data_IF_995720419073
#
_entry.id   IF_995720419073
#
_cell.length_a   1.000
_cell.length_b   1.000
_cell.length_c   1.000
_cell.angle_alpha   90.00
_cell.angle_beta   90.00
_cell.angle_gamma   90.00
#
_symmetry.space_group_name_H-M   'P 1'
#
loop_
_entity.id
_entity.type
_entity.pdbx_description
1 polymer ?
#
# COMPACT_ATOMS: atom_id res chain seq x y z
N UNK A 1 15.75 9.80 40.57
CA UNK A 1 14.80 8.90 39.31
C UNK A 1 13.07 9.35 39.78
N UNK A 2 13.03 10.26 39.99
CA UNK A 2 11.68 10.93 39.87
C UNK A 2 10.87 12.13 39.04
N UNK A 3 11.83 12.58 38.04
CA UNK A 3 11.59 13.28 36.69
C UNK A 3 10.93 12.12 35.20
N UNK A 4 11.27 11.31 35.30
CA UNK A 4 10.57 10.56 34.28
C UNK A 4 9.19 10.15 34.36
N UNK A 5 8.65 9.55 35.40
CA UNK A 5 7.22 9.38 35.51
C UNK A 5 6.21 10.53 35.46
N UNK A 6 6.79 11.77 35.52
CA UNK A 6 5.56 12.70 35.34
C UNK A 6 5.65 13.42 34.14
N UNK A 7 6.64 13.34 33.28
CA UNK A 7 6.54 13.38 32.11
C UNK A 7 5.90 12.12 30.93
N UNK A 8 5.65 11.36 31.54
CA UNK A 8 5.18 9.85 31.03
C UNK A 8 3.32 10.37 30.99
N UNK A 9 2.87 10.87 32.85
CA UNK A 9 1.63 11.02 32.96
C UNK A 9 1.06 12.13 32.29
N UNK A 10 1.43 13.15 32.15
CA UNK A 10 1.20 14.64 31.21
C UNK A 10 1.19 14.08 29.38
N UNK A 11 1.61 12.93 29.23
CA UNK A 11 1.61 12.64 27.84
C UNK A 11 0.43 11.54 27.28
N UNK A 12 0.01 10.55 28.61
CA UNK A 12 -0.79 10.63 28.81
C UNK A 12 -2.22 10.79 28.25
N UNK A 13 -2.21 11.73 29.19
CA UNK A 13 -3.55 12.40 29.90
C UNK A 13 -3.63 13.80 28.16
N UNK A 14 -2.30 13.84 27.85
CA UNK A 14 -2.66 14.97 26.65
C UNK A 14 -3.01 13.64 25.38
N UNK A 15 -2.42 12.92 25.02
CA UNK A 15 -3.18 12.06 23.91
C UNK A 15 -4.18 11.40 24.08
N UNK A 16 -4.80 11.48 25.59
CA UNK A 16 -6.71 11.38 25.99
C UNK A 16 -6.63 12.12 25.35
N UNK A 17 -6.59 13.64 25.98
CA UNK A 17 -7.75 14.81 26.00
C UNK A 17 -7.36 15.01 23.84
N UNK A 18 -6.56 14.92 23.29
CA UNK A 18 -6.33 14.68 21.59
C UNK A 18 -7.34 14.10 21.17
N UNK A 19 -7.37 12.90 21.61
CA UNK A 19 -8.59 11.87 20.90
C UNK A 19 -9.85 11.79 21.45
N UNK A 20 -10.26 12.50 22.37
CA UNK A 20 -11.57 12.96 23.28
C UNK A 20 -12.23 14.04 22.30
N UNK A 21 -10.92 14.84 21.72
CA UNK A 21 -11.79 16.61 20.78
C UNK A 21 -12.08 15.56 19.61
N UNK A 22 -11.49 14.77 18.87
CA UNK A 22 -11.84 14.37 17.93
C UNK A 22 -12.71 13.42 17.93
N UNK A 23 -13.04 12.74 18.99
CA UNK A 23 -14.34 11.40 18.89
C UNK A 23 -15.84 12.35 18.67
N UNK A 24 -15.82 13.59 19.25
CA UNK A 24 -17.11 13.95 19.23
C UNK A 24 -17.55 14.86 18.62
N UNK A 25 -16.59 14.77 17.15
CA UNK A 25 -17.09 15.05 15.62
C UNK A 25 -17.86 13.43 15.22
N UNK A 26 -17.77 12.33 15.70
CA UNK A 26 -17.84 11.39 14.86
C UNK A 26 -18.63 10.78 15.14
N UNK A 27 -19.84 10.86 16.69
CA UNK A 27 -21.04 10.65 16.64
C UNK A 27 -22.34 11.19 16.28
N UNK A 28 -22.41 11.07 15.09
CA UNK A 28 -23.88 11.61 14.29
C UNK A 28 -23.79 11.32 12.80
N UNK A 29 -23.65 10.02 12.63
CA UNK A 29 -24.65 9.26 11.16
C UNK A 29 -24.80 7.38 10.90
N UNK A 30 -25.55 7.39 11.81
CA UNK A 30 -26.16 5.92 10.89
C UNK A 30 -27.12 6.40 10.78
N UNK A 31 -27.60 6.40 9.32
CA UNK A 31 -28.57 6.00 8.21
C UNK A 31 -27.66 5.73 7.03
N UNK A 32 -27.92 4.82 6.24
CA UNK A 32 -27.54 4.55 5.02
C UNK A 32 -26.80 5.65 4.31
N UNK A 33 -25.17 5.12 4.30
CA UNK A 33 -24.17 5.57 4.37
C UNK A 33 -23.53 4.83 2.36
N UNK A 34 -23.79 5.30 1.73
CA UNK A 34 -22.65 5.07 0.23
C UNK A 34 -21.38 5.56 0.76
N UNK A 35 -20.60 4.52 0.86
CA UNK A 35 -19.39 4.87 1.30
C UNK A 35 -18.57 6.02 0.41
N UNK A 36 -18.33 7.55 1.14
CA UNK A 36 -18.01 8.55 0.23
C UNK A 36 -16.57 7.94 -0.73
N UNK A 37 -16.93 8.59 -1.94
CA UNK A 37 -15.33 8.48 -2.51
C UNK A 37 -14.01 10.03 -2.51
N UNK A 38 -12.88 8.87 -2.49
CA UNK A 38 -11.51 9.96 -2.50
C UNK A 38 -11.35 9.92 -3.63
N UNK A 39 -11.64 9.36 -4.80
CA UNK A 39 -10.68 9.20 -5.71
C UNK A 39 -11.67 8.64 -7.03
N UNK A 40 -12.10 9.15 -7.99
CA UNK A 40 -13.09 8.58 -9.15
C UNK A 40 -12.58 9.23 -10.41
N UNK A 41 -12.16 7.75 -11.04
CA UNK A 41 -11.30 8.46 -11.93
C UNK A 41 -12.28 7.72 -13.70
N UNK A 42 -12.40 7.89 -14.54
CA UNK A 42 -13.36 7.45 -15.60
C UNK A 42 -12.82 7.42 -16.88
N UNK A 43 -12.57 6.59 -17.45
CA UNK A 43 -11.52 6.61 -18.98
C UNK A 43 -10.55 7.84 -19.12
N UNK A 44 -9.76 7.75 -17.57
CA UNK A 44 -8.10 8.27 -17.93
C UNK A 44 -7.40 7.92 -18.86
N UNK A 45 -6.98 9.23 -19.56
CA UNK A 45 -5.51 8.54 -20.72
C UNK A 45 -4.40 9.40 -20.61
N UNK A 46 -3.31 9.16 -20.84
CA UNK A 46 -2.04 9.78 -20.94
C UNK A 46 -1.35 9.22 -21.73
N UNK A 47 -1.24 10.40 -22.96
CA UNK A 47 -0.29 10.39 -24.26
C UNK A 47 0.88 11.24 -24.59
N UNK A 48 1.86 10.41 -24.89
CA UNK A 48 3.15 10.99 -24.63
C UNK A 48 3.47 10.74 -26.38
N UNK A 49 3.35 12.04 -27.50
CA UNK A 49 2.99 11.97 -28.86
C UNK A 49 2.36 10.54 -28.98
N UNK A 50 2.49 9.27 -29.89
CA UNK A 50 2.45 8.39 -30.32
C UNK A 50 2.57 7.22 -28.89
N UNK A 51 3.19 7.28 -27.73
CA UNK A 51 3.29 6.27 -26.89
C UNK A 51 1.62 7.10 -25.94
N UNK A 52 1.39 5.65 -25.34
CA UNK A 52 0.43 5.55 -24.32
C UNK A 52 0.52 4.97 -23.29
N UNK A 53 0.51 5.68 -22.47
CA UNK A 53 1.38 5.42 -20.78
C UNK A 53 0.56 5.08 -20.19
N UNK A 54 -1.10 5.79 -20.17
CA UNK A 54 -2.14 5.01 -19.47
C UNK A 54 -3.52 5.48 -20.29
N UNK A 55 -4.10 4.17 -20.35
CA UNK A 55 -5.38 3.87 -21.72
C UNK A 55 -6.35 3.90 -21.02
N UNK A 56 -6.99 5.00 -20.73
CA UNK A 56 -8.68 4.89 -20.79
C UNK A 56 -8.93 4.05 -19.23
N UNK A 57 -8.36 4.51 -18.10
CA UNK A 57 -7.82 3.21 -16.81
C UNK A 57 -9.67 4.24 -16.26
N UNK A 58 -10.34 3.27 -15.72
CA UNK A 58 -11.29 3.80 -15.07
C UNK A 58 -11.31 2.63 -13.42
N UNK A 59 -11.85 3.39 -12.19
CA UNK A 59 -11.33 2.76 -11.14
C UNK A 59 -11.90 4.10 -9.94
N UNK A 60 -12.17 3.71 -8.73
CA UNK A 60 -12.79 4.12 -7.44
C UNK A 60 -12.32 3.84 -6.34
N UNK A 61 -11.87 5.04 -5.57
CA UNK A 61 -10.95 4.68 -4.26
C UNK A 61 -12.07 5.53 -3.36
N UNK A 62 -12.66 4.71 -2.00
CA UNK A 62 -13.49 5.32 -0.99
C UNK A 62 -12.43 6.27 0.13
N UNK A 63 -13.15 6.81 0.80
CA UNK A 63 -12.57 7.72 1.92
C UNK A 63 -12.40 6.70 3.25
N UNK A 64 -10.97 6.84 3.41
CA UNK A 64 -10.52 5.91 4.48
C UNK A 64 -10.01 4.87 3.94
N UNK A 65 -9.63 4.04 2.78
CA UNK A 65 -9.11 3.23 1.98
C UNK A 65 -7.76 3.37 2.19
N UNK A 66 -7.15 2.12 2.34
CA UNK A 66 -5.67 1.79 1.65
C UNK A 66 -5.96 1.21 0.07
N UNK A 67 -5.68 1.51 -0.55
CA UNK A 67 -5.83 1.78 -1.90
C UNK A 67 -4.54 1.27 -3.09
N UNK A 68 -4.54 -0.04 -3.70
CA UNK A 68 -3.00 -0.17 -4.08
C UNK A 68 -3.22 -0.35 -5.23
N UNK A 69 -2.36 0.26 -6.17
CA UNK A 69 -1.89 0.32 -7.62
C UNK A 69 -0.56 -0.87 -7.73
N UNK A 70 -0.72 -2.12 -8.11
CA UNK A 70 0.46 -3.21 -8.66
C UNK A 70 0.59 -3.30 -9.64
N UNK A 71 1.84 -3.22 -10.01
CA UNK A 71 2.21 -2.97 -11.18
C UNK A 71 4.23 -3.35 -11.56
N UNK A 72 4.87 -3.82 -12.76
CA UNK A 72 5.73 -3.68 -13.31
C UNK A 72 6.00 -2.26 -13.50
N UNK A 73 7.92 -1.62 -13.52
CA UNK A 73 8.23 0.01 -14.07
C UNK A 73 7.87 0.18 -15.68
N UNK A 74 7.05 0.70 -15.43
CA UNK A 74 6.41 1.22 -16.62
C UNK A 74 5.23 0.95 -16.71
N UNK A 75 4.41 0.21 -16.03
CA UNK A 75 2.86 0.08 -16.28
C UNK A 75 1.91 1.28 -16.38
N UNK A 76 2.49 2.40 -15.80
CA UNK A 76 1.82 3.90 -16.00
C UNK A 76 1.40 4.20 -14.56
N UNK A 77 1.82 3.21 -12.95
CA UNK A 77 1.46 3.36 -12.10
C UNK A 77 1.76 5.11 -11.17
N UNK A 78 2.96 5.22 -11.91
CA UNK A 78 3.31 6.77 -11.26
C UNK A 78 3.16 7.55 -12.17
N UNK A 79 2.75 8.03 -13.37
CA UNK A 79 2.06 8.72 -14.15
C UNK A 79 0.65 8.78 -14.17
N UNK A 80 -0.13 7.62 -13.50
CA UNK A 80 -1.34 8.29 -13.00
C UNK A 80 -1.05 8.88 -11.85
N UNK A 81 -0.49 8.45 -10.70
CA UNK A 81 -0.13 9.16 -9.30
C UNK A 81 -0.29 10.68 -9.73
N UNK A 82 0.89 11.30 -10.73
CA UNK A 82 1.33 12.26 -11.26
C UNK A 82 -0.01 13.06 -11.87
N UNK A 83 -0.79 12.34 -12.59
CA UNK A 83 -2.32 12.99 -13.20
C UNK A 83 -2.93 13.56 -11.97
N UNK A 84 -3.60 12.49 -11.19
CA UNK A 84 -3.78 12.81 -10.01
C UNK A 84 -3.79 13.72 -9.24
N UNK A 85 -2.16 13.67 -8.78
CA UNK A 85 -1.49 14.72 -8.13
C UNK A 85 -1.86 16.45 -8.79
N UNK A 86 -2.06 16.08 -9.60
CA UNK A 86 -2.09 17.87 -10.38
C UNK A 86 -0.59 18.17 -11.09
N UNK A 87 0.40 16.99 -10.90
CA UNK A 87 1.75 17.17 -11.27
C UNK A 87 1.71 17.37 -13.12
N UNK A 88 0.95 16.26 -13.41
CA UNK A 88 1.03 15.78 -15.26
C UNK A 88 -0.25 16.11 -15.39
N UNK A 89 -0.69 17.04 -16.78
CA UNK A 89 -2.05 17.20 -17.39
C UNK A 89 -2.35 15.78 -18.13
N UNK A 90 -3.61 15.09 -17.89
CA UNK A 90 -4.18 14.02 -18.25
C UNK A 90 -4.30 14.72 -20.14
N UNK A 91 -4.62 13.42 -20.93
CA UNK A 91 -4.69 14.00 -22.35
C UNK A 91 -6.52 13.58 -22.66
N UNK A 92 -7.01 12.76 -21.98
CA UNK A 92 -8.21 12.90 -22.05
C UNK A 92 -9.42 12.03 -20.77
N UNK A 93 -9.91 11.69 -20.28
CA UNK A 93 -11.00 11.31 -19.21
C UNK A 93 -11.51 12.71 -18.42
N UNK A 94 -12.45 11.68 -17.46
CA UNK A 94 -12.61 12.82 -15.84
C UNK A 94 -11.88 12.08 -14.93
N UNK A 95 -11.25 12.70 -13.99
CA UNK A 95 -11.13 12.52 -12.57
C UNK A 95 -10.91 12.74 -11.16
N UNK A 96 -12.19 12.72 -10.41
CA UNK A 96 -12.38 13.69 -9.05
C UNK A 96 -11.85 13.33 -8.19
N UNK A 97 -10.72 14.24 -7.39
CA UNK A 97 -10.69 13.86 -5.78
C UNK A 97 -10.77 14.53 -4.88
N UNK A 98 -11.46 14.29 -3.87
CA UNK A 98 -12.58 14.69 -3.02
C UNK A 98 -13.15 15.62 -3.25
N UNK A 99 -14.31 15.08 -4.60
CA UNK A 99 -14.95 15.63 -5.11
C UNK A 99 -14.96 16.97 -6.19
N UNK A 100 -13.34 17.38 -6.18
CA UNK A 100 -12.59 18.64 -7.47
C UNK A 100 -12.81 17.91 -8.40
N UNK A 101 -12.49 18.47 -9.40
CA UNK A 101 -12.40 18.26 -11.07
C UNK A 101 -10.99 18.16 -11.28
N UNK A 102 -10.47 17.13 -11.24
CA UNK A 102 -9.02 17.55 -12.15
C UNK A 102 -8.85 18.29 -13.63
N UNK A 103 -7.86 19.19 -13.34
CA UNK A 103 -7.52 20.00 -14.33
C UNK A 103 -8.40 21.42 -14.63
N UNK A 104 -9.80 21.61 -13.84
CA UNK A 104 -10.72 22.63 -12.81
C UNK A 104 -10.42 22.95 -11.77
N UNK A 105 -9.81 22.23 -11.14
CA UNK A 105 -10.14 22.67 -9.58
C UNK A 105 -8.91 22.32 -8.66
N UNK A 106 -7.52 22.85 -9.21
CA UNK A 106 -6.46 21.73 -9.17
C UNK A 106 -5.92 22.32 -8.24
N UNK A 107 -6.08 23.75 -7.50
CA UNK A 107 -5.95 24.45 -6.32
C UNK A 107 -6.63 23.34 -5.01
N UNK A 108 -7.46 23.18 -4.93
CA UNK A 108 -8.27 22.77 -3.90
C UNK A 108 -7.98 21.09 -3.80
N UNK A 109 -7.63 20.59 -5.32
CA UNK A 109 -7.40 19.10 -4.95
C UNK A 109 -5.91 18.87 -4.47
N UNK A 110 -5.14 20.06 -4.34
CA UNK A 110 -3.67 20.17 -4.02
C UNK A 110 -3.56 20.47 -2.05
N UNK A 111 -4.71 20.95 -2.02
CA UNK A 111 -5.10 21.34 -0.53
C UNK A 111 -5.89 20.06 0.43
N UNK A 112 -5.83 18.99 -0.47
CA UNK A 112 -6.57 17.70 0.09
C UNK A 112 -5.44 16.79 -0.05
N UNK A 113 -4.55 16.70 -0.69
CA UNK A 113 -3.27 15.54 -1.17
C UNK A 113 -2.28 15.94 -0.23
N UNK A 114 -1.73 14.57 0.47
CA UNK A 114 0.11 14.84 0.90
C UNK A 114 0.63 13.52 -0.72
N UNK A 115 1.86 14.26 -0.79
CA UNK A 115 2.58 12.86 -1.58
C UNK A 115 3.68 12.80 -1.48
N UNK A 116 4.00 11.57 -1.18
CA UNK A 116 5.68 10.96 -1.03
C UNK A 116 6.29 10.71 -2.44
N UNK A 117 6.75 10.94 -3.06
CA UNK A 117 7.75 10.50 -4.45
C UNK A 117 8.47 9.69 -4.20
N UNK A 118 9.23 8.34 -5.09
CA UNK A 118 10.08 7.57 -4.85
C UNK A 118 11.19 8.33 -4.94
N UNK A 119 11.71 9.26 -5.30
CA UNK A 119 12.55 9.61 -4.75
C UNK A 119 12.29 11.25 -4.09
N UNK A 120 13.16 11.53 -2.76
CA UNK A 120 12.47 12.58 -1.84
C UNK A 120 12.81 14.15 -2.84
N UNK A 121 12.15 15.00 -2.24
CA UNK A 121 12.50 16.38 -2.71
C UNK A 121 12.58 17.12 -1.65
N UNK A 122 13.15 16.80 -0.65
CA UNK A 122 14.01 17.27 0.50
C UNK A 122 16.01 17.90 0.28
N UNK A 123 15.82 18.99 0.59
CA UNK A 123 17.10 19.48 0.23
C UNK A 123 18.01 18.73 1.08
N UNK A 124 19.07 18.07 0.44
CA UNK A 124 19.74 17.19 1.65
C UNK A 124 20.97 17.91 2.57
N UNK A 125 21.44 19.01 2.31
CA UNK A 125 21.93 20.44 2.69
C UNK A 125 21.72 21.00 4.03
N UNK A 126 20.35 20.91 4.21
CA UNK A 126 19.28 22.01 5.05
C UNK A 126 19.20 20.43 6.11
N UNK A 127 19.11 21.01 6.86
CA UNK A 127 18.64 20.05 8.56
C UNK A 127 17.46 19.64 8.34
N UNK A 128 16.94 18.51 8.88
CA UNK A 128 15.40 18.13 8.97
C UNK A 128 14.52 19.47 9.16
N UNK A 129 14.60 20.04 10.49
CA UNK A 129 14.30 21.14 11.24
C UNK A 129 13.67 21.95 9.74
N UNK A 130 14.98 22.79 9.26
CA UNK A 130 15.05 23.25 8.23
C UNK A 130 14.39 22.70 7.03
N UNK A 131 14.46 21.39 6.53
CA UNK A 131 13.38 21.40 5.40
C UNK A 131 11.78 21.38 5.86
N UNK A 132 11.50 20.85 7.04
CA UNK A 132 9.98 20.62 7.91
C UNK A 132 9.80 22.57 7.62
N UNK A 133 10.46 23.41 8.28
CA UNK A 133 10.22 24.76 8.44
C UNK A 133 10.01 25.36 7.31
N UNK A 134 10.91 25.41 6.01
CA UNK A 134 10.89 25.99 5.12
C UNK A 134 9.19 25.16 4.15
N UNK A 135 9.18 24.14 4.21
CA UNK A 135 7.84 23.44 3.72
C UNK A 135 7.10 24.00 4.01
N UNK A 136 6.78 23.91 5.52
CA UNK A 136 5.39 24.76 6.15
C UNK A 136 5.33 25.89 5.80
N UNK A 137 6.54 26.63 5.66
CA UNK A 137 5.86 28.38 5.49
C UNK A 137 5.48 28.16 3.95
N UNK A 138 5.82 27.68 2.88
CA UNK A 138 5.14 27.34 1.53
C UNK A 138 3.68 27.14 1.77
N UNK A 139 3.24 26.59 3.09
CA UNK A 139 1.61 26.53 2.82
C UNK A 139 1.10 27.34 4.00
N UNK A 140 2.33 28.38 3.89
CA UNK A 140 1.74 29.87 4.69
C UNK A 140 1.59 29.43 6.15
N UNK A 141 1.92 28.62 6.89
CA UNK A 141 2.03 28.67 8.11
C UNK A 141 3.16 29.42 8.59
N UNK A 142 2.98 29.69 9.83
CA UNK A 142 3.92 30.62 11.11
C UNK A 142 5.08 29.36 11.56
N UNK A 143 6.26 29.66 12.04
CA UNK A 143 6.70 29.37 12.94
C UNK A 143 6.10 27.85 14.11
N UNK A 144 4.77 29.00 14.59
CA UNK A 144 4.06 28.46 15.73
C UNK A 144 3.14 27.59 15.33
N UNK A 145 2.61 27.69 14.22
CA UNK A 145 1.75 26.69 13.57
C UNK A 145 2.08 25.20 13.33
N UNK A 146 3.40 25.22 12.08
CA UNK A 146 4.39 24.43 11.95
C UNK A 146 4.39 23.45 13.09
N UNK A 147 4.99 23.72 14.30
CA UNK A 147 5.35 23.27 15.18
C UNK A 147 4.20 22.33 16.18
N UNK A 148 3.20 23.05 16.32
CA UNK A 148 1.94 22.75 16.73
C UNK A 148 1.63 21.03 15.62
N UNK A 149 1.87 21.24 14.43
CA UNK A 149 1.37 20.65 13.32
C UNK A 149 2.22 18.86 13.89
N UNK A 150 3.51 19.46 14.02
CA UNK A 150 4.55 18.39 13.87
C UNK A 150 4.66 17.68 15.31
N UNK A 151 3.70 18.20 16.02
CA UNK A 151 3.47 17.53 17.46
C UNK A 151 2.80 16.02 17.79
N UNK A 152 1.89 15.70 16.65
CA UNK A 152 1.23 14.77 16.67
C UNK A 152 2.08 14.02 16.09
N UNK A 153 3.18 14.29 15.27
CA UNK A 153 3.98 13.38 14.29
C UNK A 153 5.59 13.04 14.87
N UNK A 154 5.49 13.76 16.34
CA UNK A 154 6.38 14.34 16.83
C UNK A 154 7.48 13.05 17.74
N UNK A 155 6.65 12.32 18.49
CA UNK A 155 7.08 10.92 18.77
C UNK A 155 6.73 9.58 17.98
N UNK A 156 5.61 9.58 16.84
CA UNK A 156 5.34 8.42 16.39
C UNK A 156 6.68 8.25 14.90
N UNK A 157 6.86 9.34 14.58
CA UNK A 157 7.78 9.45 13.56
C UNK A 157 9.21 9.86 14.07
N UNK A 158 9.53 9.54 15.65
CA UNK A 158 10.87 9.86 16.08
C UNK A 158 11.67 11.24 16.06
N UNK A 159 10.88 12.20 15.64
CA UNK A 159 11.62 13.25 14.84
C UNK A 159 12.99 13.84 15.98
N UNK A 160 12.74 13.76 17.05
CA UNK A 160 13.58 14.45 18.35
C UNK A 160 15.11 14.14 18.08
N UNK A 161 15.51 12.81 17.55
CA UNK A 161 16.46 12.43 17.15
C UNK A 161 17.66 12.56 15.95
N UNK A 162 16.94 13.14 15.20
CA UNK A 162 17.08 13.48 13.56
C UNK A 162 17.23 14.85 13.58
N UNK A 163 16.12 16.03 14.12
CA UNK A 163 15.71 17.25 14.11
C UNK A 163 16.64 18.16 13.47
N UNK A 164 18.29 18.06 13.86
CA UNK A 164 18.98 18.50 13.77
C UNK A 164 19.81 18.30 13.11
N UNK A 165 20.05 16.89 12.11
CA UNK A 165 20.71 16.17 11.26
C UNK A 165 20.25 16.57 10.17
N UNK A 166 21.45 16.97 9.43
CA UNK A 166 21.69 17.30 7.69
C UNK A 166 20.91 16.02 7.05
N UNK A 167 19.51 16.21 6.06
CA UNK A 167 19.10 15.23 5.70
C UNK A 167 19.99 14.35 4.95
N UNK A 168 21.08 14.92 4.24
CA UNK A 168 21.88 13.76 3.31
C UNK A 168 22.42 12.30 4.49
N UNK A 169 22.76 13.13 5.60
CA UNK A 169 23.30 12.19 6.71
C UNK A 169 22.21 11.17 7.34
N UNK A 170 21.07 10.91 6.93
CA UNK A 170 20.35 10.30 7.28
C UNK A 170 20.54 8.72 6.33
N UNK A 171 19.64 7.44 7.24
CA UNK A 171 19.58 6.44 6.46
C UNK A 171 18.32 6.67 5.40
N UNK A 172 18.36 5.53 4.73
CA UNK A 172 16.97 5.89 3.73
C UNK A 172 15.98 5.36 4.53
N UNK A 173 15.78 4.75 5.19
CA UNK A 173 14.22 4.47 6.45
C UNK A 173 14.44 6.13 7.07
N UNK A 174 15.44 6.62 7.69
CA UNK A 174 15.05 7.73 8.39
C UNK A 174 14.40 8.91 7.12
N UNK A 175 15.04 9.54 5.86
CA UNK A 175 14.83 9.67 5.41
C UNK A 175 13.36 9.40 4.46
N UNK A 176 12.61 8.25 4.26
CA UNK A 176 11.57 7.93 3.99
C UNK A 176 10.54 8.34 4.92
N UNK A 177 10.81 8.77 6.72
CA UNK A 177 10.27 9.05 7.62
C UNK A 177 10.27 10.39 7.68
N UNK A 178 10.82 11.35 6.89
CA UNK A 178 10.66 12.51 7.05
C UNK A 178 9.99 13.65 5.91
N UNK A 179 9.99 12.45 4.82
CA UNK A 179 9.31 12.77 3.30
C UNK A 179 7.48 12.31 3.50
N UNK A 180 7.18 11.32 4.48
CA UNK A 180 5.91 10.97 4.93
C UNK A 180 5.51 12.20 6.21
N UNK A 181 6.21 12.42 7.07
CA UNK A 181 6.00 13.67 7.77
C UNK A 181 5.90 15.07 7.32
N UNK A 182 6.72 15.70 6.23
CA UNK A 182 6.45 16.14 5.13
C UNK A 182 4.72 16.12 4.89
N UNK A 183 4.91 15.17 3.89
CA UNK A 183 3.45 14.97 3.21
C UNK A 183 2.11 15.54 4.03
N UNK A 184 2.58 15.24 5.36
CA UNK A 184 1.10 15.32 6.88
C UNK A 184 0.90 16.67 6.99
N UNK A 185 1.89 17.32 6.78
CA UNK A 185 2.08 19.12 7.36
C UNK A 185 0.97 19.51 7.62
N UNK A 186 0.29 19.60 6.08
CA UNK A 186 -1.14 20.63 5.80
C UNK A 186 -2.41 19.50 6.32
N UNK A 187 -2.09 18.04 6.58
CA UNK A 187 -3.23 17.54 7.01
C UNK A 187 -4.07 16.90 5.79
N UNK A 188 -4.03 16.31 5.05
CA UNK A 188 -3.86 15.83 3.79
C UNK A 188 -5.28 15.06 4.15
N UNK A 189 -6.58 15.01 3.05
CA UNK A 189 -7.51 13.96 3.06
C UNK A 189 -6.81 12.39 2.72
N UNK A 190 -6.18 12.84 1.52
CA UNK A 190 -5.52 11.60 0.73
C UNK A 190 -3.92 11.26 0.94
N UNK A 191 -3.25 10.51 0.90
CA UNK A 191 -1.53 10.43 0.79
C UNK A 191 -1.49 9.32 -0.07
N UNK A 192 -0.87 10.08 -1.43
CA UNK A 192 0.01 9.28 -2.21
C UNK A 192 1.24 9.10 -2.03
N UNK A 193 1.35 7.44 -2.18
CA UNK A 193 2.65 6.94 -1.94
C UNK A 193 3.46 6.46 -3.04
N UNK A 194 4.02 7.09 -3.66
CA UNK A 194 4.73 6.65 -5.16
C UNK A 194 6.02 5.63 -5.03
N UNK A 195 5.78 3.99 -4.77
CA UNK A 195 7.09 3.07 -4.28
C UNK A 195 7.67 3.30 -3.43
N UNK A 196 6.72 3.45 -1.80
CA UNK A 196 7.49 4.04 -0.77
C UNK A 196 8.65 3.33 -0.02
N UNK A 197 8.71 1.64 -0.40
CA UNK A 197 9.85 1.26 0.07
C UNK A 197 10.82 0.68 -0.69
N UNK A 198 10.70 1.06 -2.00
CA UNK A 198 11.66 0.56 -3.34
C UNK A 198 13.33 1.34 -2.06
N UNK A 199 13.92 0.00 -2.66
CA UNK A 199 15.28 0.50 -2.08
C UNK A 199 15.66 0.25 -0.37
N UNK A 200 14.55 0.24 0.45
CA UNK A 200 14.75 0.00 1.76
C UNK A 200 15.03 -1.27 2.31
N UNK A 201 16.15 -1.76 3.38
CA UNK A 201 16.59 -2.63 3.87
C UNK A 201 15.31 -3.03 4.67
N UNK A 202 14.67 -4.60 4.78
CA UNK A 202 13.49 -5.41 5.45
C UNK A 202 13.52 -4.25 6.63
N UNK A 203 14.07 -4.03 7.77
CA UNK A 203 13.54 -3.28 8.82
C UNK A 203 13.19 -1.49 8.58
N UNK A 204 13.63 -1.22 7.74
CA UNK A 204 13.26 0.47 7.70
C UNK A 204 11.95 0.13 6.52
N UNK A 205 11.75 -1.04 5.73
CA UNK A 205 10.25 -1.34 4.95
C UNK A 205 9.64 -2.03 6.11
N UNK A 206 9.77 -2.25 6.91
CA UNK A 206 8.89 -2.46 8.23
C UNK A 206 8.35 -1.06 9.17
N UNK A 207 9.03 -0.44 9.24
CA UNK A 207 8.90 0.91 10.36
C UNK A 207 7.82 1.62 9.33
N UNK A 208 7.96 1.73 7.48
CA UNK A 208 7.33 2.78 6.60
C UNK A 208 5.86 2.26 7.17
N UNK A 209 5.53 0.39 7.13
CA UNK A 209 4.23 -0.35 7.16
C UNK A 209 3.56 0.06 8.13
N UNK A 210 4.55 0.17 9.53
CA UNK A 210 4.08 0.27 10.65
C UNK A 210 3.21 1.74 10.55
N UNK A 211 3.74 2.88 10.07
CA UNK A 211 3.66 4.52 9.92
C UNK A 211 2.23 4.48 9.41
N UNK A 212 2.56 3.59 8.15
CA UNK A 212 0.73 3.58 7.49
C UNK A 212 -0.18 3.11 8.13
N UNK A 213 0.08 2.21 9.26
CA UNK A 213 -1.23 1.17 9.55
C UNK A 213 -1.81 2.19 10.87
N UNK A 214 -0.53 3.06 11.53
CA UNK A 214 -1.15 4.09 12.34
C UNK A 214 -1.90 4.91 11.85
N UNK A 215 -1.49 6.06 10.81
CA UNK A 215 -2.08 6.74 10.09
C UNK A 215 -3.79 6.33 9.39
N UNK A 216 -3.48 4.95 8.91
CA UNK A 216 -4.94 4.44 9.15
C UNK A 216 -5.61 4.59 10.28
N UNK A 217 -5.22 4.08 11.09
CA UNK A 217 -6.19 3.70 12.37
C UNK A 217 -6.94 5.14 13.59
N UNK A 218 -5.63 6.14 12.65
CA UNK A 218 -6.46 7.71 14.02
C UNK A 218 -6.39 8.82 12.95
N UNK A 219 -6.25 8.70 12.11
CA UNK A 219 -6.28 9.66 11.00
C UNK A 219 -7.64 9.71 10.05
N UNK A 220 -7.98 8.53 9.97
CA UNK A 220 -9.25 7.81 8.49
C UNK A 220 -8.57 8.81 7.29
N UNK A 221 -7.36 8.36 7.22
CA UNK A 221 -6.68 9.25 6.20
C UNK A 221 -6.53 7.93 5.20
N UNK A 222 -7.25 8.33 3.76
CA UNK A 222 -6.87 7.70 2.37
C UNK A 222 -5.51 7.20 2.35
N UNK A 223 -5.40 6.74 1.60
CA UNK A 223 -3.71 6.46 1.12
C UNK A 223 -4.07 5.51 -0.07
N UNK A 224 -3.11 6.05 -0.93
CA UNK A 224 -2.90 5.01 -2.30
C UNK A 224 -1.76 5.53 -2.97
N UNK A 225 -1.68 4.07 -2.55
CA UNK A 225 -0.02 3.28 -2.84
C UNK A 225 0.07 3.27 -4.11
N UNK A 226 1.08 3.01 -4.81
CA UNK A 226 2.01 2.44 -5.83
C UNK A 226 2.88 1.65 -5.71
N UNK A 227 3.20 0.45 -5.97
CA UNK A 227 4.18 -0.88 -6.07
C UNK A 227 4.03 -1.89 -6.94
N UNK A 228 5.77 -2.03 -6.47
CA UNK A 228 6.13 -3.71 -7.57
C UNK A 228 6.39 -4.65 -6.77
N UNK A 229 5.78 -4.39 -5.41
CA UNK A 229 6.15 -5.62 -4.27
C UNK A 229 4.76 -6.06 -3.94
N UNK A 230 4.68 -7.42 -4.57
CA UNK A 230 3.30 -7.94 -4.58
C UNK A 230 2.77 -8.25 -2.89
N UNK A 231 4.02 -8.81 -1.69
CA UNK A 231 3.71 -8.32 -0.71
C UNK A 231 3.00 -7.40 0.04
N UNK A 232 3.23 -6.02 -0.64
CA UNK A 232 2.35 -5.21 -0.09
C UNK A 232 1.31 -4.48 -0.12
N UNK A 233 0.23 -5.62 -1.28
CA UNK A 233 -0.47 -5.46 -1.71
C UNK A 233 -1.50 -5.84 -0.18
N UNK A 234 -0.98 -7.08 0.67
CA UNK A 234 -1.51 -7.76 1.20
C UNK A 234 -2.55 -7.00 2.47
N UNK A 235 -2.57 -6.00 2.79
CA UNK A 235 -3.00 -5.23 3.48
C UNK A 235 -3.93 -3.75 2.86
N UNK A 236 -3.85 -4.22 1.40
CA UNK A 236 -4.80 -3.17 0.90
C UNK A 236 -6.10 -3.71 1.13
N UNK A 237 -7.49 -3.01 1.23
CA UNK A 237 -8.23 -3.13 0.71
C UNK A 237 -8.65 -3.04 -0.62
N UNK A 238 -8.56 -2.53 -1.55
CA UNK A 238 -8.86 -2.92 -3.08
C UNK A 238 -7.39 -2.75 -3.59
N UNK A 239 -7.08 -3.66 -4.73
CA UNK A 239 -5.70 -3.72 -5.22
C UNK A 239 -6.48 -3.64 -7.20
N UNK A 240 -5.94 -2.66 -7.54
CA UNK A 240 -5.46 -2.41 -9.28
C UNK A 240 -4.03 -3.43 -9.46
N UNK A 241 -4.44 -4.06 -10.69
CA UNK A 241 -3.15 -4.39 -11.15
C UNK A 241 -3.29 -3.89 -12.46
N UNK A 242 -1.62 -3.21 -12.77
CA UNK A 242 -1.90 -2.52 -14.07
C UNK A 242 -0.73 -3.17 -15.21
N UNK A 243 -0.95 -3.17 -16.30
CA UNK A 243 -0.11 -4.29 -17.34
C UNK A 243 -0.05 -3.11 -18.46
N UNK A 244 1.17 -2.22 -19.04
CA UNK A 244 1.21 -1.50 -20.35
C UNK A 244 -0.07 -0.75 -20.38
N UNK A 245 -0.01 0.41 -19.29
CA UNK A 245 -0.94 1.42 -18.96
C UNK A 245 -2.36 1.17 -19.29
N UNK A 246 -2.57 -0.25 -19.06
CA UNK A 246 -3.86 -0.93 -18.60
C UNK A 246 -4.76 -1.21 -17.17
N UNK A 247 -5.44 -1.43 -16.87
CA UNK A 247 -6.26 -2.03 -15.47
C UNK A 247 -6.29 -3.66 -16.45
N UNK A 248 -5.84 -4.37 -15.91
CA UNK A 248 -5.92 -5.75 -16.04
C UNK A 248 -6.88 -6.36 -15.03
N UNK A 249 -6.62 -6.21 -13.83
CA UNK A 249 -7.80 -6.80 -12.75
C UNK A 249 -7.80 -5.76 -11.81
N UNK A 250 -9.31 -5.88 -10.60
CA UNK A 250 -9.35 -5.29 -9.91
C UNK A 250 -10.53 -6.02 -8.70
N UNK A 251 -10.00 -5.72 -7.36
CA UNK A 251 -10.13 -6.71 -5.85
C UNK A 251 -9.76 -6.60 -5.40
N UNK A 252 -10.38 -7.30 -4.30
CA UNK A 252 -9.79 -7.35 -2.68
C UNK A 252 -8.74 -8.03 -2.99
N UNK A 253 -7.45 -8.41 -2.01
CA UNK A 253 -6.48 -9.42 -2.49
C UNK A 253 -6.57 -10.80 -2.44
N UNK A 254 -7.97 -11.16 -1.31
CA UNK A 254 -8.39 -12.18 -1.33
C UNK A 254 -9.50 -12.92 -2.29
N UNK A 255 -9.94 -11.96 -2.99
CA UNK A 255 -10.49 -12.13 -4.22
C UNK A 255 -10.21 -12.65 -5.79
N UNK A 256 -9.08 -11.31 -5.38
CA UNK A 256 -7.76 -11.84 -6.45
C UNK A 256 -7.51 -13.36 -6.63
N UNK A 257 -6.34 -13.40 -5.42
CA UNK A 257 -6.14 -15.05 -5.25
C UNK A 257 -7.30 -15.92 -5.52
N UNK A 258 -8.24 -16.07 -4.80
CA UNK A 258 -9.38 -16.65 -5.10
C UNK A 258 -9.46 -17.02 -6.84
N UNK A 259 -9.57 -15.61 -7.56
CA UNK A 259 -10.30 -15.86 -8.94
C UNK A 259 -8.94 -16.38 -9.86
N UNK A 260 -7.77 -16.13 -9.37
CA UNK A 260 -6.49 -16.30 -10.45
C UNK A 260 -4.89 -17.17 -9.86
N UNK A 261 -5.45 -17.74 -9.13
CA UNK A 261 -4.87 -19.07 -8.43
C UNK A 261 -5.19 -19.79 -8.00
N UNK A 262 -4.65 -20.89 -7.90
CA UNK A 262 -4.54 -22.34 -6.97
C UNK A 262 -4.52 -22.64 -5.81
N UNK A 263 -5.15 -23.32 -5.00
CA UNK A 263 -4.57 -23.87 -3.53
C UNK A 263 -3.33 -24.91 -4.26
N UNK A 264 -2.04 -25.42 -3.39
CA UNK A 264 -1.29 -26.27 -3.66
C UNK A 264 -1.59 -27.10 -2.11
N UNK A 265 -1.41 -28.62 -2.12
CA UNK A 265 -1.77 -29.38 -1.41
C UNK A 265 -0.01 -30.15 -1.18
N UNK A 266 0.95 -29.84 -0.40
CA UNK A 266 2.12 -30.16 -0.31
C UNK A 266 1.15 -31.24 0.68
N UNK A 267 1.98 -32.40 0.04
CA UNK A 267 2.04 -33.87 1.34
C UNK A 267 3.47 -34.39 1.28
N UNK A 268 3.83 -34.41 2.47
CA UNK A 268 5.03 -35.22 3.07
C UNK A 268 5.24 -36.54 2.99
N UNK A 269 5.13 -36.95 1.80
CA UNK A 269 5.69 -38.77 1.89
C UNK A 269 6.66 -39.17 1.01
N UNK A 270 6.81 -40.22 1.45
CA UNK A 270 7.60 -41.10 0.28
C UNK A 270 7.11 -41.14 -0.99
N UNK A 271 7.77 -41.68 -2.22
CA UNK A 271 7.24 -41.44 -3.82
C UNK A 271 6.97 -42.95 -3.45
N UNK A 272 5.95 -43.07 -3.97
CA UNK A 272 4.98 -44.57 -4.36
C UNK A 272 3.83 -44.37 -5.57
N UNK A 273 3.78 -45.57 -6.61
CA UNK A 273 2.49 -45.70 -7.12
C UNK A 273 1.31 -45.44 -6.46
N UNK A 274 1.07 -45.99 -4.92
CA UNK A 274 -0.49 -45.80 -4.16
C UNK A 274 -0.35 -44.68 -4.24
N UNK A 275 0.56 -43.50 -3.79
CA UNK A 275 0.13 -42.41 -3.19
C UNK A 275 0.04 -41.28 -4.35
N UNK A 276 0.70 -41.77 -5.92
CA UNK A 276 0.13 -41.32 -7.13
C UNK A 276 -1.17 -41.83 -7.89
N UNK A 277 -1.70 -42.65 -7.47
CA UNK A 277 -3.11 -43.10 -8.01
C UNK A 277 -4.08 -42.61 -6.59
N UNK A 278 -3.87 -42.16 -5.48
CA UNK A 278 -4.90 -41.47 -4.83
C UNK A 278 -4.73 -40.25 -5.63
N UNK A 279 -3.73 -39.17 -5.43
CA UNK A 279 -3.74 -38.03 -6.44
C UNK A 279 -4.68 -37.86 -7.21
N UNK A 280 -4.05 -38.92 -8.18
CA UNK A 280 -5.19 -39.05 -9.47
C UNK A 280 -6.28 -39.35 -9.46
N UNK A 281 -7.14 -40.02 -8.46
CA UNK A 281 -8.45 -40.73 -8.03
C UNK A 281 -9.03 -39.57 -7.52
N UNK A 282 -8.37 -38.86 -7.26
CA UNK A 282 -9.05 -37.07 -6.68
C UNK A 282 -9.23 -36.34 -7.36
N UNK A 283 -8.93 -36.18 -8.70
CA UNK A 283 -9.17 -35.34 -9.98
C UNK A 283 -8.10 -34.25 -9.63
N UNK A 284 -6.69 -34.25 -9.42
CA UNK A 284 -5.93 -33.55 -9.79
C UNK A 284 -5.07 -34.57 -10.56
N UNK A 285 -5.10 -33.40 -11.76
CA UNK A 285 -4.11 -34.18 -13.36
C UNK A 285 -2.59 -32.90 -13.02
N UNK A 286 -2.17 -32.31 -12.18
CA UNK A 286 -1.04 -31.34 -11.45
C UNK A 286 -0.45 -31.67 -10.43
N UNK A 287 0.32 -32.89 -10.38
CA UNK A 287 1.09 -33.44 -9.12
C UNK A 287 2.51 -33.40 -9.78
N UNK A 288 3.05 -33.15 -9.12
CA UNK A 288 4.48 -33.51 -8.80
C UNK A 288 5.32 -34.06 -7.78
N UNK A 289 6.37 -35.00 -7.58
CA UNK A 289 7.05 -35.16 -6.79
C UNK A 289 8.35 -34.47 -6.20
N UNK A 290 8.47 -33.94 -4.97
CA UNK A 290 9.77 -33.28 -4.97
C UNK A 290 10.65 -33.66 -3.51
N UNK A 291 11.39 -34.32 -3.74
CA UNK A 291 12.62 -34.27 -2.94
C UNK A 291 11.96 -35.52 -2.00
N UNK A 292 11.10 -34.96 -1.02
CA UNK A 292 10.44 -35.48 0.23
C UNK A 292 8.94 -35.62 0.13
N UNK A 293 8.15 -34.66 -0.87
CA UNK A 293 7.07 -34.33 -0.98
C UNK A 293 6.34 -34.03 -2.22
N UNK A 294 4.81 -34.63 -2.20
CA UNK A 294 3.98 -34.28 -3.38
C UNK A 294 3.71 -32.69 -3.14
N UNK A 295 4.08 -31.60 -4.45
CA UNK A 295 3.07 -31.12 -4.47
C UNK A 295 2.07 -31.05 -5.78
N UNK A 296 0.85 -30.79 -4.99
CA UNK A 296 -0.61 -31.12 -5.59
C UNK A 296 -1.26 -30.32 -5.69
N UNK A 297 -1.54 -29.54 -7.00
CA UNK A 297 -2.18 -28.48 -7.73
C UNK A 297 -3.83 -29.07 -7.24
N UNK A 298 -4.51 -27.99 -6.57
CA UNK A 298 -6.04 -28.65 -6.34
C UNK A 298 -6.81 -27.22 -5.81
N UNK A 299 -7.82 -27.03 -6.89
CA UNK A 299 -8.48 -25.86 -6.82
C UNK A 299 -9.64 -25.90 -5.32
N UNK A 300 -10.33 -27.80 -5.50
CA UNK A 300 -11.51 -27.92 -4.92
C UNK A 300 -10.92 -29.16 -3.95
N UNK A 301 -11.95 -29.53 -3.52
CA UNK A 301 -11.84 -31.11 -2.90
C UNK A 301 -10.64 -31.34 -1.80
N UNK A 302 -9.78 -30.29 -1.27
CA UNK A 302 -8.09 -30.81 -0.77
C UNK A 302 -8.71 -30.91 0.83
N UNK A 303 -9.60 -30.40 1.19
CA UNK A 303 -10.52 -30.99 2.84
C UNK A 303 -10.55 -32.23 2.59
N UNK A 304 -11.36 -32.44 1.64
CA UNK A 304 -12.52 -33.87 1.39
C UNK A 304 -10.99 -34.38 0.51
N UNK A 305 -10.14 -34.65 0.01
CA UNK A 305 -8.87 -35.79 -0.01
C UNK A 305 -8.42 -35.77 1.20
N UNK A 306 -8.01 -35.07 1.74
CA UNK A 306 -7.23 -35.15 3.23
C UNK A 306 -7.89 -35.84 4.14
N UNK A 307 -9.12 -35.85 4.59
CA UNK A 307 -10.47 -36.55 5.00
C UNK A 307 -10.94 -37.74 4.74
N UNK A 308 -10.44 -38.09 3.57
CA UNK A 308 -10.68 -39.57 3.02
C UNK A 308 -9.93 -40.13 3.13
N UNK A 309 -8.35 -39.58 3.28
CA UNK A 309 -7.35 -40.58 3.33
C UNK A 309 -6.41 -39.97 4.62
N UNK A 310 -7.11 -39.54 5.58
CA UNK A 310 -6.69 -39.23 6.66
C UNK A 310 -6.05 -40.35 7.53
N UNK A 311 -5.99 -41.88 7.17
CA UNK A 311 -4.62 -42.66 8.06
C UNK A 311 -3.27 -42.46 6.53
N UNK A 312 -3.41 -42.10 5.76
CA UNK A 312 -2.21 -42.12 4.98
C UNK A 312 -1.75 -40.78 4.85
N UNK A 313 -2.57 -39.19 4.81
CA UNK A 313 -2.31 -38.09 4.28
C UNK A 313 -2.34 -37.50 5.86
N UNK A 314 -0.74 -37.56 6.81
CA UNK A 314 -0.72 -37.33 8.37
C UNK A 314 0.09 -36.11 8.09
N UNK A 315 0.88 -35.72 7.15
CA UNK A 315 1.70 -34.35 7.14
C UNK A 315 1.83 -33.76 6.06
N UNK A 316 0.93 -32.27 6.24
CA UNK A 316 1.02 -31.74 4.77
C UNK A 316 0.88 -30.30 5.32
N UNK A 317 0.96 -29.37 4.36
CA UNK A 317 0.93 -28.08 4.48
C UNK A 317 -0.39 -27.90 2.91
N UNK A 318 -1.50 -26.65 3.61
CA UNK A 318 -2.11 -26.12 2.35
C UNK A 318 -1.58 -25.19 2.11
N UNK A 319 -0.60 -24.73 1.08
CA UNK A 319 -0.43 -23.23 0.47
C UNK A 319 -1.73 -22.80 -0.16
N UNK A 320 -1.81 -21.64 0.15
CA UNK A 320 -2.72 -20.61 -0.59
C UNK A 320 -1.79 -20.08 -2.12
N UNK A 321 -2.17 -19.35 -2.36
CA UNK A 321 -1.68 -18.68 -3.93
C UNK A 321 -1.47 -17.54 -3.15
N UNK A 322 -0.76 -16.90 -3.64
CA UNK A 322 0.08 -15.39 -3.54
C UNK A 322 -0.47 -14.30 -4.73
N UNK A 323 0.05 -13.07 -4.10
CA UNK A 323 -0.15 -12.32 -5.30
C UNK A 323 1.12 -12.29 -6.44
N UNK A 324 2.22 -12.55 -5.60
CA UNK A 324 2.90 -13.02 -7.42
C UNK A 324 2.63 -13.88 -8.13
N UNK A 325 1.75 -15.11 -7.87
CA UNK A 325 1.12 -16.27 -8.61
C UNK A 325 -0.24 -15.71 -8.91
N UNK A 326 -1.09 -14.20 -9.13
CA UNK A 326 -2.18 -13.46 -9.27
C UNK A 326 -1.50 -12.61 -10.58
N UNK A 327 -0.29 -11.93 -10.26
CA UNK A 327 0.80 -11.53 -11.24
C UNK A 327 1.44 -12.39 -12.29
N UNK A 328 1.82 -13.10 -11.88
CA UNK A 328 2.27 -13.92 -13.18
C UNK A 328 1.03 -14.49 -14.02
N UNK A 329 0.08 -14.83 -13.77
CA UNK A 329 -1.37 -15.42 -14.10
C UNK A 329 -1.73 -14.68 -15.22
N UNK A 330 -1.70 -13.52 -14.66
CA UNK A 330 -2.06 -12.47 -15.49
C UNK A 330 -1.78 -11.61 -16.61
N UNK A 331 -0.26 -11.72 -16.28
CA UNK A 331 0.68 -11.67 -17.23
C UNK A 331 1.20 -11.96 -18.29
N UNK A 332 1.05 -13.30 -18.37
CA UNK A 332 1.55 -14.51 -18.73
C UNK A 332 3.07 -15.09 -18.62
N UNK A 333 3.86 -14.46 -17.94
CA UNK A 333 4.79 -14.25 -17.37
C UNK A 333 5.21 -15.63 -16.22
N UNK A 334 6.46 -16.59 -16.97
CA UNK A 334 6.77 -17.46 -16.15
C UNK A 334 8.16 -16.39 -15.10
N UNK A 335 7.66 -17.49 -14.04
CA UNK A 335 9.28 -17.25 -13.14
C UNK A 335 9.93 -17.59 -14.04
N UNK A 336 11.19 -16.25 -14.37
CA UNK A 336 12.51 -16.97 -14.20
C UNK A 336 13.19 -16.76 -12.71
N UNK A 337 13.57 -18.08 -12.43
CA UNK A 337 14.14 -18.82 -11.49
C UNK A 337 15.68 -17.57 -11.54
N UNK A 338 15.70 -16.41 -10.73
CA UNK A 338 16.76 -15.60 -10.43
C UNK A 338 17.27 -16.38 -9.50
N UNK A 339 17.84 -17.37 -9.11
CA UNK A 339 18.96 -18.54 -8.75
C UNK A 339 20.10 -18.45 -9.54
N UNK A 340 20.81 -17.19 -9.29
CA UNK A 340 21.96 -17.06 -9.36
C UNK A 340 23.36 -16.16 -8.79
#
# INVERSE_FOLDING_TARGET
MKSATHRNCAFFVRKIMYYQFRSKETTNKEKGNEMKKAIEVNNLQKKYGDFTAVNNISFSVNQGELFAFLGENGAGKSTTINMLSTILPKTNGTAYVMGHELGKDDDNIRKEIGIVFQNSVLDGKLTVKQNLMTRGAYYGYDKKEIMKRLEGLWEEFNLGDIWNRKYEKLSGGQKRRIDIARALLHKPSILFLDEPTTGLDPMSRKMVWDYIGYLRKHDNLTIFLTTHYMEETAEAENVVIMDKGNIIAEGTPAELKSRYTSKKLIWYTDESEESSKLIQHAGSSKFRYEVDHYNISMNEGITEFIWKNKGIVKDFEIIKGTMDDVFLTLTGKEMVNVNG
#
